data_IF_636800800046
#
_entry.id   IF_636800800046
#
_cell.length_a   1.000
_cell.length_b   1.000
_cell.length_c   1.000
_cell.angle_alpha   90.00
_cell.angle_beta   90.00
_cell.angle_gamma   90.00
#
_symmetry.space_group_name_H-M   'P 1'
#
loop_
_entity.id
_entity.type
_entity.pdbx_description
1 polymer ?
#
# COMPACT_ATOMS: atom_id res chain seq x y z
N UNK A 1 -19.97 6.89 10.74
CA UNK A 1 -19.73 7.43 9.72
C UNK A 1 -19.40 9.05 9.58
N UNK A 2 -18.24 8.49 8.87
CA UNK A 2 -17.08 9.99 8.82
C UNK A 2 -18.60 11.09 8.25
N UNK A 3 -17.56 12.34 8.11
CA UNK A 3 -17.83 13.86 7.50
C UNK A 3 -17.66 13.48 6.27
N UNK A 4 -16.40 12.90 5.58
CA UNK A 4 -16.25 12.68 4.19
C UNK A 4 -17.25 11.68 3.57
N UNK A 5 -18.16 10.89 4.05
CA UNK A 5 -18.50 9.76 3.39
C UNK A 5 -20.26 10.31 3.05
N UNK A 6 -20.65 11.40 4.32
CA UNK A 6 -21.93 12.29 4.60
C UNK A 6 -22.42 13.08 3.33
N UNK A 7 -21.11 13.02 2.90
CA UNK A 7 -21.09 14.58 1.62
C UNK A 7 -21.09 13.92 0.04
N UNK A 8 -21.06 12.36 0.17
CA UNK A 8 -21.56 11.63 -0.93
C UNK A 8 -23.31 11.37 -1.37
N UNK A 9 -23.95 12.10 -0.32
CA UNK A 9 -25.44 11.56 0.10
C UNK A 9 -26.35 12.73 -0.87
N UNK A 10 -25.95 13.91 -1.08
CA UNK A 10 -26.58 14.57 -0.69
C UNK A 10 -25.31 16.59 -1.10
N UNK A 11 -26.43 16.84 -2.17
CA UNK A 11 -25.67 18.67 -2.27
C UNK A 11 -25.78 19.33 -1.10
N UNK A 12 -26.54 19.24 -0.10
CA UNK A 12 -26.52 19.89 1.33
C UNK A 12 -25.37 19.15 2.25
N UNK A 13 -25.43 17.75 2.08
CA UNK A 13 -24.37 17.52 3.36
C UNK A 13 -22.87 17.54 2.32
N UNK A 14 -22.91 17.78 0.83
CA UNK A 14 -21.84 17.83 0.15
C UNK A 14 -20.89 19.55 0.75
N UNK A 15 -22.13 20.63 0.42
CA UNK A 15 -21.55 21.68 1.33
C UNK A 15 -20.96 21.72 2.31
N UNK A 16 -21.84 21.11 3.59
CA UNK A 16 -21.42 21.15 4.92
C UNK A 16 -20.14 19.80 5.15
N UNK A 17 -20.19 18.94 4.63
CA UNK A 17 -18.91 18.13 4.47
C UNK A 17 -17.74 18.78 3.84
N UNK A 18 -17.70 20.13 2.82
CA UNK A 18 -16.70 21.16 3.05
C UNK A 18 -16.90 22.01 3.51
N UNK A 19 -17.48 22.17 4.69
CA UNK A 19 -17.20 23.44 5.50
C UNK A 19 -15.83 23.31 6.04
N UNK A 20 -15.45 25.41 6.17
CA UNK A 20 -14.27 25.53 5.96
C UNK A 20 -14.36 25.38 8.17
N UNK A 21 -15.40 26.17 9.00
CA UNK A 21 -15.51 26.28 10.10
C UNK A 21 -15.77 24.69 10.89
N UNK A 22 -16.13 23.61 10.05
CA UNK A 22 -16.41 22.27 10.88
C UNK A 22 -14.92 21.82 10.66
N UNK A 23 -14.05 22.11 9.49
CA UNK A 23 -13.08 21.54 9.50
C UNK A 23 -11.81 21.77 9.86
N UNK A 24 -11.44 23.34 10.12
CA UNK A 24 -10.89 24.47 10.85
C UNK A 24 -10.55 23.72 13.00
N UNK A 25 -12.07 23.19 12.68
CA UNK A 25 -12.00 22.59 14.40
C UNK A 25 -11.67 21.43 14.55
N UNK A 26 -11.81 20.05 13.81
CA UNK A 26 -11.39 19.07 13.30
C UNK A 26 -9.88 19.07 13.20
N UNK A 27 -9.52 20.29 12.38
CA UNK A 27 -7.84 20.32 12.45
C UNK A 27 -7.01 20.95 13.40
N UNK A 28 -7.36 21.29 14.19
CA UNK A 28 -7.17 21.80 15.72
C UNK A 28 -6.82 21.06 16.84
N UNK A 29 -8.17 20.29 16.79
CA UNK A 29 -8.29 19.33 17.99
C UNK A 29 -7.60 18.09 17.48
N UNK A 30 -6.98 17.38 15.96
CA UNK A 30 -6.26 16.51 15.66
C UNK A 30 -4.94 16.96 16.21
N UNK A 31 -4.45 18.24 15.86
CA UNK A 31 -3.12 18.92 15.79
C UNK A 31 -3.06 19.68 16.54
N UNK A 32 -3.63 19.97 17.68
CA UNK A 32 -3.12 20.83 18.56
C UNK A 32 -2.08 20.34 19.50
N UNK A 33 -1.16 21.78 19.05
CA UNK A 33 -0.11 22.02 19.96
C UNK A 33 0.08 21.26 21.40
N UNK A 34 0.56 19.90 21.30
CA UNK A 34 0.57 19.63 22.82
C UNK A 34 1.03 20.72 24.19
N UNK A 35 0.12 21.40 24.52
CA UNK A 35 0.96 22.16 25.83
C UNK A 35 1.68 21.68 26.67
N UNK A 36 3.01 22.08 26.32
CA UNK A 36 3.90 21.71 26.60
C UNK A 36 4.25 22.74 28.32
N UNK A 37 4.33 21.56 29.51
CA UNK A 37 3.69 22.17 30.58
C UNK A 37 4.53 23.36 31.09
N UNK A 38 4.46 24.30 30.15
CA UNK A 38 5.19 25.54 30.86
C UNK A 38 4.64 25.97 31.61
N UNK A 39 4.47 26.72 32.99
CA UNK A 39 4.27 27.15 34.09
C UNK A 39 3.60 28.64 33.10
N UNK A 40 2.73 28.82 33.82
CA UNK A 40 1.93 30.24 33.86
C UNK A 40 2.96 31.43 34.05
N UNK A 41 3.30 32.25 32.88
CA UNK A 41 3.59 33.58 33.45
C UNK A 41 2.00 34.19 32.35
N UNK A 42 1.29 34.97 33.61
CA UNK A 42 0.16 36.08 33.12
C UNK A 42 0.76 37.13 32.19
N UNK A 43 -0.30 37.16 31.22
CA UNK A 43 -0.02 38.72 30.40
C UNK A 43 -0.04 38.32 29.12
N UNK A 44 -0.89 38.18 28.25
CA UNK A 44 -1.83 38.58 27.32
C UNK A 44 -2.66 37.76 26.45
N UNK A 45 -3.91 37.91 26.98
CA UNK A 45 -5.24 37.84 26.86
C UNK A 45 -5.65 38.09 25.15
N UNK A 46 -5.12 38.23 24.09
CA UNK A 46 -5.31 38.61 22.64
C UNK A 46 -4.35 38.11 21.84
N UNK A 47 -4.79 36.93 21.65
CA UNK A 47 -4.26 35.99 20.48
C UNK A 47 -5.53 35.10 19.70
N UNK A 48 -6.56 35.41 20.05
CA UNK A 48 -8.02 34.40 19.88
C UNK A 48 -8.92 35.92 18.84
N UNK A 49 -8.76 36.01 17.91
CA UNK A 49 -9.45 36.42 16.84
C UNK A 49 -9.01 35.94 15.44
N UNK A 50 -7.84 35.97 15.04
CA UNK A 50 -7.28 36.36 13.97
C UNK A 50 -7.22 34.88 13.24
N UNK A 51 -6.99 33.86 13.74
CA UNK A 51 -7.50 32.60 12.95
C UNK A 51 -8.74 32.64 11.63
N UNK A 52 -9.76 33.19 13.12
CA UNK A 52 -11.40 32.78 12.26
C UNK A 52 -11.81 33.94 11.13
N UNK A 53 -11.33 35.01 11.08
CA UNK A 53 -10.81 36.27 10.19
C UNK A 53 -10.75 35.88 8.79
N UNK A 54 -9.72 34.92 8.79
CA UNK A 54 -8.90 34.12 7.65
C UNK A 54 -9.38 32.95 7.46
N UNK A 55 -10.61 32.53 7.86
CA UNK A 55 -11.59 31.52 7.49
C UNK A 55 -12.41 31.78 6.02
N UNK A 56 -12.54 32.83 6.22
CA UNK A 56 -14.28 33.27 5.62
C UNK A 56 -13.55 33.83 3.79
N UNK A 57 -11.78 34.29 3.85
CA UNK A 57 -11.62 34.36 2.55
C UNK A 57 -10.82 33.03 1.70
N UNK A 58 -10.92 31.43 2.49
CA UNK A 58 -10.52 30.75 1.72
C UNK A 58 -11.45 29.93 1.18
N UNK A 59 -11.44 29.17 -0.33
CA UNK A 59 -12.03 28.27 -0.94
C UNK A 59 -12.71 27.05 -0.09
N UNK A 60 -13.71 26.80 -0.44
CA UNK A 60 -14.70 25.71 0.21
C UNK A 60 -13.78 24.66 0.27
N UNK A 61 -13.50 23.68 1.33
CA UNK A 61 -13.03 22.55 1.62
C UNK A 61 -11.17 22.50 1.94
N UNK A 62 -10.94 24.08 1.84
CA UNK A 62 -9.48 24.09 2.13
C UNK A 62 -8.90 23.84 3.33
N UNK A 63 -9.87 23.59 4.62
CA UNK A 63 -9.33 23.37 5.70
C UNK A 63 -9.51 21.59 5.57
N UNK A 64 -10.16 21.29 4.50
CA UNK A 64 -10.40 19.39 4.59
C UNK A 64 -8.73 19.63 3.76
N UNK A 65 -8.52 20.03 3.04
CA UNK A 65 -7.44 19.80 1.95
C UNK A 65 -6.24 19.69 2.79
N UNK A 66 -6.16 20.60 3.96
CA UNK A 66 -5.07 20.96 4.38
C UNK A 66 -4.80 19.51 5.85
N UNK A 67 -6.07 19.46 6.13
CA UNK A 67 -6.47 18.34 7.45
C UNK A 67 -5.59 16.88 6.75
N UNK A 68 -5.81 16.34 5.66
CA UNK A 68 -5.49 15.30 5.10
C UNK A 68 -4.40 15.31 4.53
N UNK A 69 -3.68 16.33 3.84
CA UNK A 69 -2.55 16.82 3.78
C UNK A 69 -1.47 16.04 4.61
N UNK A 70 -1.97 17.03 5.84
CA UNK A 70 -1.16 17.08 6.92
C UNK A 70 -1.24 15.58 7.96
N UNK A 71 -1.99 15.18 7.76
CA UNK A 71 -1.98 13.45 7.82
C UNK A 71 -1.36 12.40 7.04
N UNK A 72 -1.30 12.29 5.79
CA UNK A 72 -0.67 12.14 5.06
C UNK A 72 0.89 12.46 4.96
N UNK A 73 1.69 13.28 5.59
CA UNK A 73 2.70 13.64 5.75
C UNK A 73 3.41 13.28 7.22
N UNK A 74 2.06 13.45 8.76
CA UNK A 74 2.84 12.67 9.27
C UNK A 74 2.85 11.41 9.49
N UNK A 75 1.76 10.36 8.79
CA UNK A 75 2.11 9.11 8.33
C UNK A 75 3.45 8.42 7.75
N UNK A 76 3.63 9.67 6.36
CA UNK A 76 5.25 9.42 6.00
C UNK A 76 6.51 9.58 6.59
N UNK A 77 5.90 10.39 7.34
CA UNK A 77 7.32 10.96 8.57
C UNK A 77 7.34 10.11 9.65
N UNK A 78 6.37 9.07 10.21
CA UNK A 78 6.19 8.44 11.26
C UNK A 78 7.02 6.87 10.25
N UNK A 79 6.72 6.61 8.95
CA UNK A 79 6.64 5.32 8.55
C UNK A 79 8.45 5.57 8.15
N UNK A 80 8.81 7.25 7.76
CA UNK A 80 9.99 7.00 7.95
C UNK A 80 11.32 6.87 8.34
N UNK A 81 10.35 6.82 9.87
CA UNK A 81 11.41 6.62 11.53
C UNK A 81 11.33 5.39 11.25
N UNK A 82 10.58 4.61 11.25
CA UNK A 82 10.19 3.37 11.40
C UNK A 82 11.45 2.47 10.69
N UNK A 83 11.05 2.58 9.09
CA UNK A 83 11.64 1.55 8.34
C UNK A 83 13.31 2.05 8.11
N UNK A 84 13.16 3.66 9.00
CA UNK A 84 15.22 3.69 8.75
C UNK A 84 16.17 2.34 9.66
N UNK A 85 15.74 1.78 10.19
CA UNK A 85 16.69 0.78 10.61
C UNK A 85 16.55 -0.45 9.43
N UNK A 86 18.14 -0.78 9.10
CA UNK A 86 17.87 -1.85 7.93
C UNK A 86 18.79 -2.70 8.49
N UNK A 87 18.59 -4.39 7.93
CA UNK A 87 18.79 -5.42 9.00
C UNK A 87 19.93 -5.69 8.05
N UNK A 88 21.14 -5.62 8.60
CA UNK A 88 22.45 -6.18 8.08
C UNK A 88 22.82 -7.25 7.23
N UNK A 89 21.83 -8.45 7.71
CA UNK A 89 21.90 -9.29 6.85
C UNK A 89 21.18 -9.57 5.40
N UNK A 90 20.48 -8.70 5.50
CA UNK A 90 19.08 -9.14 3.91
C UNK A 90 18.97 -8.01 3.81
N UNK A 91 19.53 -6.52 4.13
CA UNK A 91 19.51 -5.26 3.69
C UNK A 91 18.17 -5.00 3.46
N UNK A 92 17.48 -5.74 4.36
CA UNK A 92 15.92 -5.58 4.29
C UNK A 92 15.72 -4.14 5.12
N UNK A 93 14.35 -3.43 5.33
CA UNK A 93 14.01 -2.81 6.49
C UNK A 93 13.73 -3.63 7.61
N UNK A 94 14.46 -3.73 9.04
CA UNK A 94 14.34 -4.43 10.22
C UNK A 94 13.20 -4.39 10.74
N UNK A 95 11.82 -2.99 10.53
CA UNK A 95 10.77 -2.77 11.25
C UNK A 95 9.63 -3.21 10.30
N UNK A 96 9.44 -3.73 9.15
CA UNK A 96 8.58 -4.16 8.18
C UNK A 96 7.44 -4.52 8.98
N UNK A 97 7.59 -4.97 9.34
CA UNK A 97 6.45 -5.81 10.33
C UNK A 97 5.71 -4.75 11.41
N UNK A 98 5.95 -3.91 12.05
CA UNK A 98 5.69 -2.69 12.99
C UNK A 98 5.23 -1.76 11.98
N UNK A 99 5.75 -1.12 10.76
CA UNK A 99 5.38 -0.54 9.80
C UNK A 99 4.25 -0.96 9.16
N UNK A 100 3.47 -1.95 9.03
CA UNK A 100 2.77 -2.53 8.64
C UNK A 100 1.86 -2.28 9.68
N UNK A 101 1.83 -2.24 11.31
CA UNK A 101 0.89 -2.54 12.15
C UNK A 101 0.74 -0.97 12.61
N UNK A 102 1.92 -0.10 12.53
CA UNK A 102 1.64 1.67 12.58
C UNK A 102 0.56 2.02 11.16
N UNK A 103 0.94 1.62 10.21
CA UNK A 103 0.18 2.34 9.41
C UNK A 103 -1.15 2.18 9.11
N UNK A 104 -1.80 0.69 9.80
CA UNK A 104 -2.74 0.08 9.01
C UNK A 104 -2.86 -0.13 8.00
N UNK A 105 -1.84 -0.32 7.10
CA UNK A 105 -1.69 -0.82 5.24
C UNK A 105 -2.21 -2.10 5.37
N UNK A 106 -2.97 -2.04 3.95
CA UNK A 106 -3.54 -3.60 4.14
C UNK A 106 -3.48 -3.72 2.16
N UNK A 107 -4.10 -4.59 1.39
CA UNK A 107 -4.14 -4.79 0.07
C UNK A 107 -5.33 -5.14 -0.13
N UNK A 108 -5.55 -4.84 -1.32
CA UNK A 108 -7.30 -4.82 -1.75
C UNK A 108 -6.58 -5.20 -4.13
N UNK A 109 -7.38 -5.83 -4.46
CA UNK A 109 -7.44 -6.33 -5.78
C UNK A 109 -8.40 -5.33 -6.34
N UNK A 110 -8.33 -4.18 -7.56
CA UNK A 110 -8.90 -3.69 -8.02
C UNK A 110 -9.39 -4.55 -9.79
N UNK A 111 -11.01 -4.83 -9.71
CA UNK A 111 -11.14 -5.54 -11.03
C UNK A 111 -12.08 -5.18 -11.67
N UNK A 112 -11.30 -4.17 -13.18
CA UNK A 112 -12.32 -3.64 -14.20
C UNK A 112 -12.61 -4.70 -15.45
N UNK A 113 -13.64 -4.14 -15.00
CA UNK A 113 -14.73 -5.06 -16.34
C UNK A 113 -14.26 -3.90 -17.80
N UNK A 114 -14.42 -4.85 -19.02
CA UNK A 114 -14.52 -4.14 -20.22
C UNK A 114 -15.56 -2.59 -20.29
N UNK A 115 -16.89 -2.28 -19.70
CA UNK A 115 -17.61 -1.71 -19.50
C UNK A 115 -17.32 -0.46 -18.40
N UNK A 116 -16.05 -0.84 -17.76
CA UNK A 116 -15.62 0.39 -17.09
C UNK A 116 -16.14 0.31 -15.51
N UNK A 117 -17.03 -0.82 -15.29
CA UNK A 117 -17.39 -1.25 -13.96
C UNK A 117 -16.39 -1.70 -13.01
N UNK A 118 -15.85 -1.24 -11.61
CA UNK A 118 -14.70 -1.41 -10.57
C UNK A 118 -15.39 -2.38 -9.77
N UNK A 119 -14.72 -3.82 -9.73
CA UNK A 119 -15.35 -4.50 -8.41
C UNK A 119 -14.05 -4.34 -7.27
N UNK A 120 -13.70 -3.92 -5.77
CA UNK A 120 -13.25 -3.79 -5.13
C UNK A 120 -13.27 -5.16 -4.11
N UNK A 121 -11.98 -5.92 -4.25
CA UNK A 121 -11.98 -7.09 -3.45
C UNK A 121 -10.91 -7.20 -2.21
N UNK A 122 -11.31 -7.36 -0.78
CA UNK A 122 -10.28 -7.37 -0.11
C UNK A 122 -9.86 -8.68 0.17
N UNK A 123 -8.60 -8.48 0.82
CA UNK A 123 -7.91 -10.23 0.81
C UNK A 123 -8.41 -10.72 2.13
N UNK A 124 -8.37 -11.95 1.82
CA UNK A 124 -9.24 -12.70 3.20
C UNK A 124 -8.10 -13.87 3.88
N UNK A 125 -6.62 -13.58 3.41
CA UNK A 125 -5.77 -13.91 3.89
C UNK A 125 -4.36 -13.24 3.59
N UNK A 126 -3.32 -13.28 4.61
CA UNK A 126 -2.14 -12.41 4.71
C UNK A 126 -1.74 -13.24 5.76
N UNK A 127 -0.44 -13.96 4.89
CA UNK A 127 0.94 -14.60 5.52
C UNK A 127 2.14 -13.20 5.49
N UNK A 128 2.45 -13.05 6.70
CA UNK A 128 4.25 -12.26 6.69
C UNK A 128 4.93 -12.85 7.13
N UNK A 129 6.15 -13.11 6.27
CA UNK A 129 7.52 -13.55 6.42
C UNK A 129 8.02 -12.79 6.47
N UNK A 130 9.48 -13.40 6.85
CA UNK A 130 10.56 -12.51 6.89
C UNK A 130 11.02 -11.52 5.86
N UNK A 131 10.91 -12.10 4.35
CA UNK A 131 11.77 -11.20 3.22
C UNK A 131 10.42 -10.86 2.14
N UNK A 132 9.37 -11.36 2.84
CA UNK A 132 7.99 -10.77 2.02
C UNK A 132 6.67 -11.42 2.58
N UNK A 133 5.38 -10.46 1.95
CA UNK A 133 4.36 -10.67 2.69
C UNK A 133 3.42 -11.41 1.36
N UNK A 134 2.60 -12.66 1.78
CA UNK A 134 1.90 -13.34 0.93
C UNK A 134 0.33 -12.60 1.12
N UNK A 135 -0.32 -11.83 0.00
CA UNK A 135 -1.83 -11.54 0.13
C UNK A 135 -2.72 -12.69 -0.77
N UNK A 136 -3.84 -13.37 -0.33
CA UNK A 136 -4.56 -14.01 -0.50
C UNK A 136 -6.07 -13.49 -0.69
N UNK A 137 -6.83 -13.73 -2.49
CA UNK A 137 -8.08 -13.36 -2.13
C UNK A 137 -8.56 -14.55 -3.02
N UNK A 138 -9.59 -15.22 -2.30
CA UNK A 138 -10.31 -16.13 -2.73
C UNK A 138 -12.18 -15.89 -2.26
N UNK A 139 -12.88 -16.43 -2.76
CA UNK A 139 -14.25 -16.25 -2.66
C UNK A 139 -15.10 -16.66 -3.71
N UNK A 140 -16.36 -16.82 -2.89
CA UNK A 140 -17.59 -17.00 -4.49
C UNK A 140 -18.13 -15.64 -5.11
N UNK A 141 -17.69 -14.72 -4.66
CA UNK A 141 -17.99 -13.97 -5.56
C UNK A 141 -17.06 -12.89 -6.03
N UNK A 142 -17.03 -13.92 -7.39
CA UNK A 142 -16.05 -13.48 -8.20
C UNK A 142 -17.15 -12.64 -9.56
N UNK A 143 -16.38 -11.74 -10.24
CA UNK A 143 -16.93 -11.07 -11.26
C UNK A 143 -16.26 -11.92 -12.85
N UNK A 144 -17.46 -12.86 -13.32
CA UNK A 144 -17.03 -13.15 -14.83
C UNK A 144 -15.39 -13.42 -15.30
N UNK A 145 -14.11 -13.62 -15.49
CA UNK A 145 -13.34 -13.49 -16.25
C UNK A 145 -13.40 -12.95 -17.54
N UNK A 146 -14.52 -13.58 -18.44
CA UNK A 146 -14.81 -12.86 -19.81
C UNK A 146 -15.03 -11.49 -19.67
N UNK A 147 -15.78 -11.09 -18.52
CA UNK A 147 -15.58 -9.77 -18.66
C UNK A 147 -15.02 -8.28 -18.41
N UNK A 148 -14.15 -9.05 -17.33
CA UNK A 148 -12.76 -8.49 -17.04
C UNK A 148 -11.64 -7.50 -17.90
N UNK A 149 -11.23 -7.06 -18.12
CA UNK A 149 -9.74 -6.08 -18.78
C UNK A 149 -8.78 -6.08 -17.82
N UNK A 150 -8.81 -5.91 -16.57
CA UNK A 150 -7.86 -5.66 -15.63
C UNK A 150 -7.67 -5.95 -14.43
N UNK A 151 -7.15 -5.83 -13.84
CA UNK A 151 -6.67 -6.19 -12.36
C UNK A 151 -5.78 -5.34 -11.78
N UNK A 152 -6.07 -4.16 -10.76
CA UNK A 152 -5.05 -3.63 -10.36
C UNK A 152 -4.38 -4.07 -8.78
N UNK A 153 -3.54 -4.08 -8.60
CA UNK A 153 -3.00 -4.55 -7.00
C UNK A 153 -2.89 -2.95 -6.36
N UNK A 154 -3.71 -2.94 -5.31
CA UNK A 154 -3.41 -1.60 -4.45
C UNK A 154 -3.34 -1.95 -2.94
N UNK A 155 -2.29 -1.04 -2.43
CA UNK A 155 -2.10 -0.75 -0.90
C UNK A 155 -2.97 -0.03 -0.85
N UNK A 156 -3.49 0.02 0.56
CA UNK A 156 -4.83 0.85 1.29
C UNK A 156 -4.23 1.35 2.86
N UNK A 157 -4.37 2.33 2.85
CA UNK A 157 -4.22 3.09 3.85
C UNK A 157 -4.92 3.34 4.30
N UNK A 158 -5.62 3.56 5.92
CA UNK A 158 -6.80 4.74 6.64
C UNK A 158 -6.66 6.20 6.27
N UNK A 159 -7.22 7.25 6.02
CA UNK A 159 -7.36 8.23 6.12
C UNK A 159 -7.08 9.07 7.46
N UNK A 160 -7.66 8.13 8.38
CA UNK A 160 -7.75 8.74 9.66
C UNK A 160 -7.00 7.97 10.86
N UNK A 161 -5.62 7.92 10.78
CA UNK A 161 -5.04 7.33 11.73
C UNK A 161 -5.62 7.47 13.24
N UNK A 162 -5.73 6.69 14.21
CA UNK A 162 -5.84 7.11 15.52
C UNK A 162 -6.95 7.60 16.64
N UNK A 163 -8.65 7.86 15.53
CA UNK A 163 -9.45 8.29 15.96
C UNK A 163 -10.43 7.05 16.59
N UNK A 164 -9.82 6.03 16.03
CA UNK A 164 -10.70 4.63 16.73
C UNK A 164 -9.76 3.72 16.85
N UNK A 165 -9.72 2.83 18.03
CA UNK A 165 -8.84 1.87 18.19
C UNK A 165 -9.16 0.42 17.21
N UNK A 166 -10.18 0.38 16.09
CA UNK A 166 -10.48 -0.25 15.17
C UNK A 166 -10.70 0.36 14.23
N UNK A 167 -9.64 -0.33 13.09
CA UNK A 167 -10.20 0.33 11.45
C UNK A 167 -11.64 0.39 11.79
N UNK A 168 -12.64 0.98 11.15
CA UNK A 168 -13.87 0.99 10.60
C UNK A 168 -13.34 0.71 8.73
N UNK A 169 -14.18 -1.05 9.12
CA UNK A 169 -14.15 -1.56 7.41
C UNK A 169 -14.40 -0.68 6.65
N UNK A 170 -15.47 0.51 7.20
CA UNK A 170 -15.96 1.52 5.82
C UNK A 170 -15.52 2.71 6.13
N UNK A 171 -14.48 2.86 6.64
CA UNK A 171 -13.81 4.32 7.04
C UNK A 171 -12.79 4.60 5.20
N UNK A 172 -12.67 6.29 5.35
CA UNK A 172 -11.88 6.41 4.05
C UNK A 172 -10.22 5.89 4.34
N UNK A 173 -10.18 5.86 3.00
CA UNK A 173 -9.09 4.72 2.86
C UNK A 173 -8.23 5.53 1.47
N UNK A 174 -6.63 5.73 1.40
CA UNK A 174 -6.33 6.35 0.54
C UNK A 174 -5.55 4.86 -0.78
N UNK A 175 -5.49 4.59 -1.51
CA UNK A 175 -5.23 3.38 -2.18
C UNK A 175 -3.95 4.24 -2.90
N UNK A 176 -3.01 3.17 -3.21
CA UNK A 176 -1.80 3.31 -4.07
C UNK A 176 -1.66 2.46 -4.81
N UNK A 177 -1.39 2.44 -6.18
CA UNK A 177 -1.23 1.10 -7.52
C UNK A 177 0.19 0.66 -6.56
N UNK A 178 -0.09 -0.46 -6.95
CA UNK A 178 1.35 -1.24 -6.76
C UNK A 178 2.11 -1.86 -7.82
N UNK A 179 0.82 -2.77 -8.68
CA UNK A 179 1.02 -3.07 -10.03
C UNK A 179 -0.53 -3.44 -11.04
N UNK A 180 -0.27 -3.16 -12.07
CA UNK A 180 -1.69 -3.33 -13.37
C UNK A 180 -1.64 -4.90 -13.78
N UNK A 181 -2.06 -5.20 -14.21
CA UNK A 181 -2.06 -6.65 -14.91
C UNK A 181 -3.62 -6.79 -15.76
N UNK A 182 -3.09 -6.73 -17.32
CA UNK A 182 -3.89 -7.08 -18.10
C UNK A 182 -4.29 -8.65 -18.13
N UNK A 183 -5.94 -8.66 -18.06
CA UNK A 183 -6.40 -9.82 -17.96
C UNK A 183 -6.91 -10.51 -19.57
N UNK A 184 -6.47 -9.76 -20.38
CA UNK A 184 -6.84 -9.88 -21.57
C UNK A 184 -5.80 -11.00 -22.25
N UNK A 185 -4.61 -11.19 -21.82
CA UNK A 185 -3.92 -11.91 -21.68
C UNK A 185 -3.49 -12.96 -20.80
N UNK A 186 -4.48 -13.77 -20.41
CA UNK A 186 -4.11 -15.10 -19.71
C UNK A 186 -4.39 -16.00 -20.69
N UNK A 187 -4.91 -16.17 -21.53
CA UNK A 187 -5.14 -17.29 -22.33
C UNK A 187 -3.51 -17.44 -23.42
N UNK A 188 -2.84 -16.09 -22.94
CA UNK A 188 -1.06 -16.47 -23.84
C UNK A 188 -0.62 -16.33 -22.07
N UNK A 189 -0.80 -16.59 -20.87
CA UNK A 189 0.17 -16.43 -20.00
C UNK A 189 0.64 -17.64 -19.68
N UNK A 190 2.08 -17.86 -19.06
CA UNK A 190 3.01 -19.04 -18.65
C UNK A 190 2.23 -19.90 -17.47
N UNK A 191 1.27 -20.92 -18.18
CA UNK A 191 1.06 -21.80 -17.43
C UNK A 191 1.70 -22.62 -16.14
N UNK A 192 1.52 -22.22 -15.14
CA UNK A 192 3.04 -22.57 -13.80
C UNK A 192 2.61 -23.84 -13.78
N UNK A 193 1.43 -24.57 -13.66
CA UNK A 193 1.05 -25.41 -13.66
C UNK A 193 -0.46 -25.85 -12.96
N UNK A 194 -1.22 -27.15 -12.93
CA UNK A 194 -2.49 -27.38 -12.76
C UNK A 194 -2.21 -28.87 -11.59
N UNK A 195 -3.36 -29.04 -11.47
CA UNK A 195 -3.98 -30.23 -10.61
C UNK A 195 -5.61 -30.74 -11.40
N UNK A 196 -6.06 -31.50 -10.46
CA UNK A 196 -7.37 -32.21 -11.11
C UNK A 196 -8.36 -31.01 -11.11
N UNK A 197 -8.52 -29.85 -10.94
CA UNK A 197 -9.21 -28.88 -10.22
C UNK A 197 -9.40 -27.52 -10.57
N UNK A 198 -8.05 -27.13 -10.96
CA UNK A 198 -7.58 -25.49 -10.60
C UNK A 198 -6.01 -25.69 -11.68
N UNK A 199 -6.07 -24.51 -12.93
CA UNK A 199 -4.79 -23.89 -13.77
C UNK A 199 -3.93 -22.89 -12.59
N UNK A 200 -3.29 -23.39 -12.80
CA UNK A 200 -2.04 -21.90 -12.09
C UNK A 200 -1.76 -21.15 -13.76
N UNK A 201 -1.84 -19.76 -13.17
CA UNK A 201 -1.09 -18.95 -13.79
C UNK A 201 -0.33 -18.06 -13.31
N UNK A 202 1.17 -17.46 -13.76
CA UNK A 202 2.00 -16.12 -13.51
C UNK A 202 1.90 -14.95 -14.61
N UNK A 203 1.05 -13.99 -13.38
CA UNK A 203 1.39 -12.82 -13.96
C UNK A 203 2.41 -11.96 -13.50
N UNK A 204 3.51 -11.67 -14.38
CA UNK A 204 4.46 -10.66 -13.47
C UNK A 204 4.20 -9.46 -13.50
N UNK A 205 4.43 -8.63 -12.47
CA UNK A 205 5.44 -8.95 -11.35
C UNK A 205 4.64 -9.58 -10.01
N UNK A 206 5.37 -11.19 -10.21
CA UNK A 206 4.92 -11.62 -8.50
C UNK A 206 3.05 -12.04 -8.08
N UNK A 207 2.05 -11.67 -9.15
CA UNK A 207 0.84 -12.19 -8.74
C UNK A 207 0.75 -13.61 -9.77
N UNK A 208 -0.13 -14.74 -8.55
CA UNK A 208 -0.65 -15.72 -8.80
C UNK A 208 -1.92 -15.97 -9.21
N UNK A 209 -2.66 -16.41 -10.57
CA UNK A 209 -3.80 -16.16 -10.51
C UNK A 209 -4.76 -17.95 -10.69
N UNK A 210 -5.45 -18.49 -10.05
CA UNK A 210 -5.87 -19.85 -9.71
C UNK A 210 -6.93 -19.88 -10.42
N UNK A 211 -7.33 -20.71 -11.52
CA UNK A 211 -8.71 -20.77 -12.62
C UNK A 211 -9.24 -21.92 -12.26
N UNK A 212 -10.04 -22.40 -12.14
CA UNK A 212 -11.68 -23.24 -12.33
C UNK A 212 -10.96 -24.26 -13.50
N UNK A 213 -10.64 -25.33 -13.79
CA UNK A 213 -10.54 -25.90 -15.15
C UNK A 213 -11.92 -26.16 -15.71
N UNK A 214 -12.93 -26.28 -15.16
CA UNK A 214 -14.31 -26.61 -15.54
C UNK A 214 -15.10 -25.35 -16.30
N UNK A 215 -14.48 -24.39 -15.60
CA UNK A 215 -15.70 -22.98 -16.02
C UNK A 215 -14.39 -22.02 -16.49
N UNK A 216 -13.34 -22.05 -16.64
CA UNK A 216 -12.37 -21.32 -16.72
C UNK A 216 -12.81 -19.80 -15.88
N UNK A 217 -13.27 -19.83 -14.66
CA UNK A 217 -13.18 -18.33 -14.07
C UNK A 217 -12.49 -18.62 -12.57
N UNK A 218 -12.09 -17.74 -12.01
CA UNK A 218 -11.23 -16.83 -11.22
C UNK A 218 -11.79 -17.63 -9.81
N UNK A 219 -10.51 -18.65 -9.40
CA UNK A 219 -10.89 -19.14 -8.35
C UNK A 219 -9.90 -18.78 -6.91
N UNK A 220 -8.95 -18.00 -7.40
CA UNK A 220 -8.01 -17.19 -6.44
C UNK A 220 -7.06 -16.48 -7.18
N UNK A 221 -6.83 -15.54 -6.29
CA UNK A 221 -5.45 -14.80 -6.94
C UNK A 221 -4.75 -14.44 -5.46
N UNK A 222 -3.24 -14.77 -5.95
CA UNK A 222 -2.53 -14.74 -4.66
C UNK A 222 -1.26 -13.65 -5.31
N UNK A 223 -0.66 -12.54 -4.33
CA UNK A 223 -0.08 -11.90 -4.42
C UNK A 223 1.40 -12.09 -3.50
N UNK A 224 2.47 -12.22 -4.09
CA UNK A 224 3.68 -11.95 -3.44
C UNK A 224 4.51 -10.91 -3.48
N UNK A 225 4.29 -9.75 -1.99
CA UNK A 225 4.94 -8.46 -1.99
C UNK A 225 6.65 -8.77 -1.46
N UNK A 226 7.56 -8.68 -1.89
CA UNK A 226 9.07 -8.72 -1.58
C UNK A 226 9.16 -7.00 -0.92
N UNK A 227 9.33 -7.32 0.32
CA UNK A 227 9.43 -6.01 1.52
C UNK A 227 10.49 -5.14 1.05
N UNK A 228 11.04 -4.96 -0.12
CA UNK A 228 11.87 -3.80 -0.74
C UNK A 228 11.23 -2.66 -1.28
N UNK A 229 10.81 -1.75 -0.87
CA UNK A 229 10.12 -0.63 -0.39
C UNK A 229 8.64 -0.96 -0.61
N UNK A 230 8.45 -2.09 0.08
CA UNK A 230 6.96 -2.70 -0.16
C UNK A 230 6.02 -1.36 0.86
N UNK A 231 6.21 -0.65 2.23
CA UNK A 231 5.58 0.63 2.39
C UNK A 231 5.30 1.28 1.80
N UNK A 232 6.58 2.03 1.15
CA UNK A 232 6.77 3.25 0.18
C UNK A 232 5.61 2.90 -1.15
N UNK A 233 6.05 1.82 -1.63
CA UNK A 233 5.16 1.30 -2.96
C UNK A 233 3.43 1.48 -2.65
N UNK A 234 2.99 1.24 -1.48
CA UNK A 234 1.41 0.76 -0.80
C UNK A 234 0.98 1.89 -0.46
N UNK A 235 1.93 3.24 0.19
CA UNK A 235 1.30 4.48 0.91
C UNK A 235 1.88 5.66 0.10
N UNK A 236 3.02 5.92 -0.67
CA UNK A 236 3.52 7.19 -1.04
C UNK A 236 2.75 6.88 -3.11
N UNK A 237 2.19 6.45 -3.76
CA UNK A 237 1.94 6.20 -4.78
C UNK A 237 0.40 6.39 -5.15
N UNK A 238 0.16 6.83 -5.72
CA UNK A 238 -1.14 7.42 -6.07
C UNK A 238 -2.21 6.04 -6.91
N UNK A 239 -3.76 6.45 -6.99
CA UNK A 239 -4.54 5.32 -7.74
C UNK A 239 -4.14 4.97 -8.61
N UNK A 240 -3.54 5.81 -9.36
CA UNK A 240 -3.65 6.26 -11.21
C UNK A 240 -2.16 5.39 -11.09
N UNK A 241 -1.53 5.89 -10.91
CA UNK A 241 0.13 5.56 -11.18
C UNK A 241 1.40 5.10 -9.69
N UNK A 242 2.16 3.80 -10.24
CA UNK A 242 2.68 3.47 -9.20
C UNK A 242 3.73 4.38 -9.05
N UNK A 243 4.18 3.96 -7.13
CA UNK A 243 5.56 4.57 -6.91
C UNK A 243 6.79 3.81 -7.70
N UNK A 244 7.40 4.65 -7.97
CA UNK A 244 8.70 3.53 -8.53
C UNK A 244 9.87 4.55 -7.49
N UNK A 245 10.59 3.34 -7.24
CA UNK A 245 11.81 3.64 -6.28
C UNK A 245 12.87 4.42 -7.41
N UNK A 246 13.45 5.31 -6.75
CA UNK A 246 14.86 6.13 -7.60
C UNK A 246 15.84 5.08 -8.16
N UNK A 247 16.07 5.10 -9.73
CA UNK A 247 16.95 4.31 -10.41
C UNK A 247 18.44 3.40 -9.70
N UNK A 248 18.06 2.64 -9.37
CA UNK A 248 19.71 2.19 -8.45
C UNK A 248 20.78 2.42 -10.22
N UNK A 249 21.75 3.12 -9.54
CA UNK A 249 22.80 3.05 -10.08
C UNK A 249 24.28 2.13 -9.21
N UNK A 250 24.17 1.00 -9.53
CA UNK A 250 25.34 0.15 -9.48
C UNK A 250 26.63 0.83 -9.19
N UNK A 251 27.34 0.71 -8.08
CA UNK A 251 28.39 1.11 -7.59
C UNK A 251 29.77 0.70 -8.92
N UNK A 252 30.51 1.93 -9.29
CA UNK A 252 31.40 1.67 -10.89
C UNK A 252 32.44 0.34 -10.74
N UNK A 253 32.17 -0.37 -9.31
CA UNK A 253 32.57 -1.57 -9.51
C UNK A 253 32.21 -2.92 -10.04
N UNK A 254 30.33 -3.00 -10.08
CA UNK A 254 29.81 -3.85 -10.90
C UNK A 254 29.50 -3.60 -12.33
N UNK A 255 30.99 -3.79 -12.68
CA UNK A 255 31.00 -3.76 -14.09
C UNK A 255 31.25 -4.86 -14.54
N UNK A 256 30.32 -5.51 -16.07
CA UNK A 256 30.23 -6.59 -17.18
C UNK A 256 31.29 -7.03 -17.47
N UNK A 257 32.28 -6.09 -16.67
CA UNK A 257 33.98 -6.93 -17.54
C UNK A 257 34.74 -7.90 -16.55
N UNK A 258 34.04 -7.35 -15.29
CA UNK A 258 34.72 -7.81 -13.86
C UNK A 258 34.35 -9.15 -13.17
N UNK A 259 33.07 -9.33 -13.77
CA UNK A 259 32.27 -10.29 -12.82
C UNK A 259 31.73 -10.13 -11.44
N UNK A 260 30.41 -10.24 -11.11
CA UNK A 260 29.56 -10.30 -9.74
C UNK A 260 30.32 -10.79 -9.04
N UNK A 261 31.24 -9.38 -8.28
CA UNK A 261 31.96 -10.22 -6.93
C UNK A 261 31.35 -9.60 -5.16
N UNK A 262 31.58 -10.80 -4.55
CA UNK A 262 30.80 -9.94 -2.80
C UNK A 262 29.41 -9.86 -2.78
N UNK A 263 28.49 -10.45 -3.48
CA UNK A 263 27.02 -10.86 -3.40
C UNK A 263 26.48 -11.72 -2.23
N UNK A 264 25.56 -11.43 -2.10
CA UNK A 264 24.78 -11.52 -0.82
C UNK A 264 23.40 -11.88 -1.32
N UNK A 265 23.39 -13.36 -1.13
CA UNK A 265 21.91 -13.96 -1.67
C UNK A 265 20.84 -14.60 -0.30
N UNK A 266 19.89 -13.74 0.17
CA UNK A 266 18.65 -14.49 0.99
C UNK A 266 18.16 -15.04 0.29
N UNK A 267 17.69 -16.33 0.82
CA UNK A 267 16.63 -17.39 -0.08
C UNK A 267 15.68 -17.39 1.47
N UNK A 268 14.58 -17.62 1.00
CA UNK A 268 12.98 -17.77 2.06
C UNK A 268 12.28 -18.45 1.24
N UNK A 269 12.01 -19.51 1.58
CA UNK A 269 11.25 -20.56 0.88
C UNK A 269 9.75 -20.54 2.20
N UNK A 270 9.09 -20.28 2.29
CA UNK A 270 7.43 -20.69 2.75
C UNK A 270 6.41 -21.46 1.87
N UNK A 271 5.27 -21.92 3.06
CA UNK A 271 4.18 -22.34 2.17
C UNK A 271 2.82 -21.57 3.48
N UNK A 272 2.08 -20.38 3.18
CA UNK A 272 0.99 -20.23 3.60
C UNK A 272 1.84 -19.25 4.86
N UNK A 273 1.77 -20.26 6.20
CA UNK A 273 2.64 -19.49 7.02
C UNK A 273 3.73 -20.14 7.74
N UNK A 274 4.10 -21.20 7.13
CA UNK A 274 5.35 -22.15 7.44
C UNK A 274 6.57 -21.51 6.20
N UNK A 275 7.32 -21.51 7.98
CA UNK A 275 8.67 -21.44 6.74
C UNK A 275 9.82 -22.66 6.80
N UNK A 276 10.12 -23.12 5.17
CA UNK A 276 10.71 -24.40 5.41
C UNK A 276 11.91 -24.01 5.19
N UNK A 277 12.77 -23.34 4.54
CA UNK A 277 13.86 -22.85 4.46
C UNK A 277 14.11 -21.10 4.47
N UNK A 278 14.67 -20.61 5.69
CA UNK A 278 15.47 -19.17 5.61
C UNK A 278 17.23 -19.27 5.46
N UNK A 279 17.64 -18.60 4.52
CA UNK A 279 19.20 -18.86 4.74
C UNK A 279 20.12 -17.50 3.79
N UNK A 280 21.03 -17.49 4.49
CA UNK A 280 21.82 -16.26 3.92
C UNK A 280 23.05 -16.69 3.29
N UNK A 281 23.61 -16.38 2.09
CA UNK A 281 24.62 -17.30 1.79
C UNK A 281 25.71 -15.80 1.44
N UNK A 282 26.87 -15.69 1.48
CA UNK A 282 27.90 -14.62 1.79
C UNK A 282 28.57 -15.11 0.78
N UNK A 283 29.80 -13.78 0.12
CA UNK A 283 30.23 -14.04 -0.76
C UNK A 283 30.36 -14.61 -2.21
N UNK A 284 28.86 -14.66 -2.47
CA UNK A 284 28.82 -15.05 -4.11
C UNK A 284 29.84 -14.22 -5.15
N UNK A 285 30.23 -15.61 -5.89
CA UNK A 285 31.11 -14.60 -7.34
C UNK A 285 30.25 -15.66 -8.51
N UNK A 286 30.07 -14.50 -9.70
CA UNK A 286 29.55 -15.10 -10.75
C UNK A 286 31.10 -14.99 -11.14
N UNK A 287 31.54 -15.54 -12.19
CA UNK A 287 32.61 -16.30 -13.20
C UNK A 287 32.05 -15.47 -14.35
N UNK A 288 32.65 -14.68 -15.17
CA UNK A 288 31.58 -14.63 -16.88
C UNK A 288 31.79 -15.71 -17.42
N UNK A 289 30.36 -16.34 -17.61
CA UNK A 289 29.81 -16.99 -18.37
C UNK A 289 30.79 -17.38 -19.83
N UNK A 290 31.50 -17.89 -20.63
CA UNK A 290 31.76 -18.08 -21.58
C UNK A 290 30.30 -18.00 -22.53
N UNK A 291 30.18 -17.16 -23.11
CA UNK A 291 29.40 -16.99 -24.46
C UNK A 291 30.27 -17.89 -25.56
N UNK A 292 29.77 -19.39 -25.54
CA UNK A 292 29.76 -19.91 -26.73
C UNK A 292 28.56 -19.91 -27.58
#
# INVERSE_FOLDING_TARGET
MTLLCAGCVNRRFYHLANDNFIWIRIYSTAFSPKRSNWKVSSVEKTAEPMNLLSVEDKEAGYWKKEYITKQIASVKAALAQVLKPVDPYTGLPAKTKEALRVSGLGWVIILREKGGKEHIMEHVDLSINDSSVTVVWYGKNWPRLATLSALDLCGVTPVFMGRSKTTTKNGPRWHSLIAKYSLGDLPGSTVMGCDGIVRLLRLDPGLLVGLWKREEELAFVMATLHFHHLVERSTLGSAAVPSEPPAHTPPLDDSLEHGLHGFQLHVDMHSGGTSYLCSTFHNLFTKKGDTN
#
